data_IF_871456583047
#
_entry.id   IF_871456583047
#
_cell.length_a   1.000
_cell.length_b   1.000
_cell.length_c   1.000
_cell.angle_alpha   90.00
_cell.angle_beta   90.00
_cell.angle_gamma   90.00
#
_symmetry.space_group_name_H-M   'P 1'
#
loop_
_entity.id
_entity.type
_entity.pdbx_description
1 polymer ?
#
# COMPACT_ATOMS: atom_id res chain seq x y z
N UNK A 1 -16.99 -1.04 -17.23
CA UNK A 1 -17.33 0.31 -16.80
C UNK A 1 -17.41 0.81 -15.45
N UNK A 2 -16.14 1.57 -15.25
CA UNK A 2 -15.62 2.24 -13.93
C UNK A 2 -17.34 3.43 -14.17
N UNK A 3 -18.13 3.06 -13.01
CA UNK A 3 -19.06 3.42 -12.23
C UNK A 3 -19.27 5.02 -12.42
N UNK A 4 -19.51 6.01 -13.27
CA UNK A 4 -19.60 7.33 -13.40
C UNK A 4 -20.42 8.13 -12.19
N UNK A 5 -20.25 9.17 -11.34
CA UNK A 5 -21.49 9.28 -10.11
C UNK A 5 -22.65 10.37 -11.10
N UNK A 6 -23.39 9.86 -11.25
CA UNK A 6 -25.03 10.44 -11.23
C UNK A 6 -25.51 10.52 -10.44
N UNK A 7 -25.42 11.81 -9.86
CA UNK A 7 -26.41 12.01 -8.82
C UNK A 7 -26.77 13.51 -8.55
N UNK A 8 -27.60 13.76 -9.16
CA UNK A 8 -29.07 15.11 -9.03
C UNK A 8 -28.44 15.87 -7.90
N UNK A 9 -28.46 16.68 -8.39
CA UNK A 9 -28.82 18.25 -7.74
C UNK A 9 -30.12 18.72 -8.51
N UNK A 10 -31.03 18.58 -7.45
CA UNK A 10 -31.88 19.86 -7.92
C UNK A 10 -31.75 21.42 -7.16
N UNK A 11 -31.93 22.29 -8.15
CA UNK A 11 -31.87 23.49 -8.39
C UNK A 11 -32.76 23.69 -6.99
N UNK A 12 -32.05 25.03 -6.09
CA UNK A 12 -32.45 26.01 -5.42
C UNK A 12 -31.32 27.01 -5.51
N UNK A 13 -31.81 28.16 -6.01
CA UNK A 13 -31.37 29.55 -6.57
C UNK A 13 -31.47 30.70 -4.67
N UNK A 14 -30.26 31.15 -4.86
CA UNK A 14 -30.14 32.37 -4.08
C UNK A 14 -29.72 32.06 -2.56
N UNK A 15 -27.91 32.64 -3.30
CA UNK A 15 -27.18 32.84 -2.17
C UNK A 15 -26.20 33.84 -2.62
N UNK A 16 -25.70 35.42 -2.17
CA UNK A 16 -24.36 35.94 -2.68
C UNK A 16 -23.30 34.85 -3.10
N UNK A 17 -22.17 35.35 -3.79
CA UNK A 17 -20.79 34.89 -3.79
C UNK A 17 -19.90 35.00 -2.58
N UNK A 18 -19.79 33.55 -1.40
CA UNK A 18 -18.69 33.65 -0.68
C UNK A 18 -17.49 34.00 -1.52
N UNK A 19 -16.56 35.02 -1.40
CA UNK A 19 -15.14 35.05 -1.48
C UNK A 19 -14.84 33.82 -1.20
N UNK A 20 -14.62 32.83 -1.80
CA UNK A 20 -13.41 31.80 -1.65
C UNK A 20 -11.76 31.87 -1.45
N UNK A 21 -11.70 32.07 -0.23
CA UNK A 21 -10.43 32.17 0.86
C UNK A 21 -10.05 30.64 0.29
N UNK A 22 -8.80 30.78 -0.59
CA UNK A 22 -7.98 29.78 -1.10
C UNK A 22 -7.59 29.06 -0.28
N UNK A 23 -8.21 27.82 0.69
CA UNK A 23 -7.21 27.22 1.52
C UNK A 23 -6.06 26.57 0.97
N UNK A 24 -4.90 27.70 1.50
CA UNK A 24 -3.71 27.00 1.33
C UNK A 24 -3.54 26.01 2.35
N UNK A 25 -3.31 24.53 1.91
CA UNK A 25 -3.55 23.41 1.88
C UNK A 25 -2.89 23.25 3.39
N UNK A 26 -3.16 22.69 4.36
CA UNK A 26 -2.82 22.23 5.98
C UNK A 26 -2.15 21.52 5.80
N UNK A 27 -0.95 21.64 6.34
CA UNK A 27 0.59 20.98 6.66
C UNK A 27 1.46 20.28 7.63
N UNK A 28 1.58 19.23 8.02
CA UNK A 28 2.16 18.62 9.31
C UNK A 28 3.26 19.75 9.86
N UNK A 29 3.65 20.24 11.17
CA UNK A 29 4.57 20.64 11.55
C UNK A 29 6.00 19.47 10.94
N UNK A 30 7.51 19.68 10.98
CA UNK A 30 8.67 19.17 10.85
C UNK A 30 8.40 17.95 11.89
N UNK A 31 8.42 18.09 13.02
CA UNK A 31 8.17 16.98 13.80
C UNK A 31 7.44 15.99 13.97
N UNK A 32 6.34 16.45 13.22
CA UNK A 32 4.94 16.07 12.97
C UNK A 32 5.34 14.52 11.75
N UNK A 33 5.65 15.80 11.38
CA UNK A 33 5.93 14.83 9.40
C UNK A 33 7.67 14.24 9.66
N UNK A 34 8.35 14.02 10.10
CA UNK A 34 9.29 12.99 10.79
C UNK A 34 8.92 12.13 11.43
N UNK A 35 7.66 12.00 12.46
CA UNK A 35 7.33 10.93 13.22
C UNK A 35 6.56 10.17 12.05
N UNK A 36 5.61 10.74 11.26
CA UNK A 36 4.56 10.32 10.28
C UNK A 36 5.69 9.74 9.75
N UNK A 37 6.32 9.75 8.85
CA UNK A 37 7.61 8.74 8.05
C UNK A 37 8.27 7.67 8.67
N UNK A 38 8.47 8.18 10.31
CA UNK A 38 9.05 6.62 10.97
C UNK A 38 7.74 5.86 10.66
N UNK A 39 6.49 6.08 11.30
CA UNK A 39 5.81 5.44 11.73
C UNK A 39 5.15 4.55 10.42
N UNK A 40 5.08 5.23 9.33
CA UNK A 40 5.05 4.95 8.20
C UNK A 40 5.89 4.00 7.26
N UNK A 41 7.50 4.25 7.75
CA UNK A 41 8.81 3.68 7.19
C UNK A 41 8.30 2.59 5.95
N UNK A 42 7.87 1.49 6.44
CA UNK A 42 7.29 0.19 5.78
C UNK A 42 6.96 0.69 4.50
N UNK A 43 5.59 1.21 4.78
CA UNK A 43 4.97 1.77 3.18
C UNK A 43 5.43 2.48 2.42
N UNK A 44 5.97 3.57 3.06
CA UNK A 44 7.17 4.49 1.84
C UNK A 44 8.50 3.75 1.14
N UNK A 45 8.84 2.60 1.92
CA UNK A 45 9.72 1.80 1.07
C UNK A 45 9.43 0.78 0.49
N UNK A 46 7.66 0.20 0.80
CA UNK A 46 7.09 -0.59 -0.87
C UNK A 46 6.71 0.27 -1.62
N UNK A 47 6.14 1.26 -1.69
CA UNK A 47 6.15 2.66 -2.47
C UNK A 47 6.93 2.45 -3.26
N UNK A 48 8.34 3.21 -2.86
CA UNK A 48 9.71 3.60 -3.40
C UNK A 48 10.13 2.05 -4.03
N UNK A 49 9.88 1.23 -3.82
CA UNK A 49 10.44 -0.19 -4.41
C UNK A 49 9.63 -0.35 -5.70
N UNK A 50 8.04 -0.22 -5.72
CA UNK A 50 6.64 -0.80 -6.44
C UNK A 50 7.10 -0.03 -7.82
N UNK A 51 7.26 1.54 -7.31
CA UNK A 51 7.52 2.74 -8.68
C UNK A 51 8.46 2.62 -9.13
N UNK A 52 9.24 2.65 -8.59
CA UNK A 52 10.92 1.80 -9.09
C UNK A 52 11.00 1.18 -10.28
N UNK A 53 10.61 0.08 -9.67
CA UNK A 53 10.43 -1.38 -10.79
C UNK A 53 9.60 -0.96 -11.83
N UNK A 54 8.46 -0.27 -11.88
CA UNK A 54 7.39 0.18 -12.91
C UNK A 54 8.07 1.72 -13.62
N UNK A 55 8.34 2.29 -13.31
CA UNK A 55 8.75 3.58 -14.02
C UNK A 55 9.19 3.73 -14.89
N UNK A 56 10.39 3.12 -15.26
CA UNK A 56 11.05 2.90 -16.54
C UNK A 56 10.27 2.45 -17.82
N UNK A 57 9.48 1.92 -17.75
CA UNK A 57 8.45 1.24 -18.62
C UNK A 57 7.16 2.02 -19.12
N UNK A 58 7.24 2.78 -18.37
CA UNK A 58 5.82 4.24 -18.66
C UNK A 58 6.17 5.18 -19.23
N UNK A 59 5.33 5.96 -20.19
CA UNK A 59 5.77 6.81 -21.20
C UNK A 59 4.52 7.73 -20.73
N UNK A 60 4.88 9.09 -20.99
CA UNK A 60 3.77 10.58 -20.65
C UNK A 60 4.12 10.82 -19.50
N UNK A 61 3.15 11.68 -18.99
CA UNK A 61 2.83 12.41 -17.97
C UNK A 61 2.07 11.67 -17.00
N UNK A 62 3.14 11.15 -15.68
CA UNK A 62 2.60 10.76 -14.31
C UNK A 62 3.02 11.12 -13.26
N UNK A 63 2.28 11.06 -12.10
CA UNK A 63 2.66 11.40 -10.76
C UNK A 63 1.75 10.57 -9.90
N UNK A 64 2.61 9.90 -8.61
CA UNK A 64 2.09 9.13 -8.02
C UNK A 64 2.50 9.87 -6.46
N UNK A 65 1.23 9.61 -5.73
CA UNK A 65 1.50 10.19 -4.48
C UNK A 65 1.10 8.82 -3.36
N UNK A 66 2.00 9.15 -2.67
CA UNK A 66 1.25 7.71 -1.31
C UNK A 66 1.29 8.95 0.01
N UNK A 67 -0.45 8.97 0.28
CA UNK A 67 -0.49 9.23 1.71
C UNK A 67 -0.44 8.24 2.56
N UNK A 68 -0.53 8.29 4.28
CA UNK A 68 -0.92 7.73 4.71
C UNK A 68 -2.72 7.56 5.31
N UNK A 69 -3.22 6.62 6.45
CA UNK A 69 -4.31 6.73 6.47
C UNK A 69 -5.18 8.08 6.60
N UNK A 70 -4.60 8.96 7.26
CA UNK A 70 -5.12 10.28 7.62
C UNK A 70 -5.09 11.42 6.23
N UNK A 71 -4.39 10.80 5.12
CA UNK A 71 -4.50 11.64 4.42
C UNK A 71 -3.00 12.69 4.04
N UNK A 72 -2.35 12.28 5.10
CA UNK A 72 -0.89 13.27 4.95
C UNK A 72 0.11 12.12 3.70
N UNK A 73 0.49 13.30 3.00
CA UNK A 73 1.42 13.27 1.73
C UNK A 73 2.65 12.95 2.35
N UNK A 74 3.10 11.83 1.80
CA UNK A 74 4.08 10.83 2.64
C UNK A 74 5.28 10.97 1.86
N UNK A 75 4.79 10.42 0.44
CA UNK A 75 5.90 10.08 -0.82
C UNK A 75 5.44 10.75 -1.91
N UNK A 76 6.19 11.10 -2.88
CA UNK A 76 5.64 11.22 -4.10
C UNK A 76 6.76 10.76 -5.34
N UNK A 77 6.05 10.07 -6.84
CA UNK A 77 7.52 10.23 -7.75
C UNK A 77 6.57 10.43 -8.81
N UNK A 78 7.23 10.88 -9.97
CA UNK A 78 6.82 11.86 -11.45
C UNK A 78 7.70 11.46 -12.49
N UNK A 79 7.02 11.81 -13.58
CA UNK A 79 7.94 11.91 -14.50
C UNK A 79 9.09 12.95 -14.74
N UNK A 80 10.04 12.97 -15.76
CA UNK A 80 10.82 14.29 -15.35
C UNK A 80 9.65 15.45 -15.88
N UNK A 81 9.18 15.50 -16.88
CA UNK A 81 8.57 16.27 -17.60
C UNK A 81 7.20 16.62 -17.18
N UNK A 82 7.13 16.49 -15.52
CA UNK A 82 6.35 17.44 -14.63
C UNK A 82 7.46 17.93 -13.94
N UNK A 83 8.21 17.72 -13.56
CA UNK A 83 9.19 18.44 -12.69
C UNK A 83 8.67 19.55 -12.35
N UNK A 84 9.13 20.64 -13.56
CA UNK A 84 8.73 22.35 -13.19
C UNK A 84 7.58 22.17 -12.84
N UNK A 85 6.03 22.00 -13.25
CA UNK A 85 5.06 21.38 -12.56
C UNK A 85 4.52 21.19 -10.82
N UNK A 86 5.17 20.63 -10.74
CA UNK A 86 5.56 19.78 -9.65
C UNK A 86 6.18 20.56 -8.27
N UNK A 87 7.41 21.38 -9.11
CA UNK A 87 8.12 22.17 -8.31
C UNK A 87 7.00 23.63 -7.83
N UNK A 88 6.31 24.12 -9.24
CA UNK A 88 5.85 25.77 -8.85
C UNK A 88 4.37 25.17 -8.28
N UNK A 89 3.71 23.99 -8.12
CA UNK A 89 2.70 23.61 -7.62
C UNK A 89 2.93 23.59 -5.60
N UNK A 90 2.10 24.14 -4.77
CA UNK A 90 2.23 23.98 -3.61
C UNK A 90 1.85 22.45 -3.02
N UNK A 91 2.03 21.73 -3.78
CA UNK A 91 2.13 20.27 -3.38
C UNK A 91 3.15 20.08 -2.34
N UNK A 92 3.51 19.57 -1.25
CA UNK A 92 4.83 19.36 -0.82
C UNK A 92 4.28 18.04 0.37
N UNK A 93 5.19 17.59 0.74
CA UNK A 93 5.62 16.05 1.70
C UNK A 93 5.19 16.91 3.15
N UNK A 94 3.92 15.97 3.67
CA UNK A 94 3.23 16.53 4.99
C UNK A 94 2.03 17.41 4.79
N UNK A 95 2.05 17.78 3.15
CA UNK A 95 0.40 18.44 3.26
C UNK A 95 -0.84 17.44 3.48
N UNK A 96 -1.91 17.57 3.83
CA UNK A 96 -2.91 17.09 3.97
C UNK A 96 -3.99 17.16 2.57
N UNK A 97 -4.64 16.14 2.43
CA UNK A 97 -5.29 15.57 0.99
C UNK A 97 -7.03 15.67 1.71
N UNK A 98 -7.10 15.94 2.83
CA UNK A 98 -8.43 16.10 3.41
C UNK A 98 -8.99 17.20 2.62
N UNK A 99 -10.59 16.51 2.60
CA UNK A 99 -11.71 17.82 2.07
C UNK A 99 -11.20 19.44 2.48
N UNK A 100 -11.09 19.22 4.28
CA UNK A 100 -11.21 20.48 5.39
C UNK A 100 -9.97 21.21 4.64
N UNK A 101 -8.55 20.23 4.62
CA UNK A 101 -7.18 21.01 4.11
C UNK A 101 -7.07 21.52 2.77
N UNK A 102 -7.47 20.45 1.07
CA UNK A 102 -7.29 20.96 0.08
C UNK A 102 -8.56 21.15 -0.59
N UNK A 103 -10.07 21.14 -0.57
CA UNK A 103 -11.02 20.90 -0.85
C UNK A 103 -11.22 19.20 -1.39
N UNK A 104 -12.44 19.22 -2.56
CA UNK A 104 -12.98 17.92 -2.82
C UNK A 104 -11.59 17.71 -3.73
N UNK A 105 -10.86 16.66 -3.64
CA UNK A 105 -9.89 15.83 -4.21
C UNK A 105 -9.93 14.18 -4.37
N UNK A 106 -8.89 13.41 -5.26
CA UNK A 106 -9.36 12.01 -5.37
C UNK A 106 -8.71 11.51 -4.18
N UNK A 107 -8.42 11.91 -3.33
CA UNK A 107 -7.93 11.40 -1.89
C UNK A 107 -8.72 11.59 -0.73
N UNK A 108 -9.45 12.92 -1.07
CA UNK A 108 -10.59 13.04 -0.14
C UNK A 108 -11.79 12.45 0.07
N UNK A 109 -11.96 12.08 -1.59
CA UNK A 109 -13.26 11.48 -2.02
C UNK A 109 -12.68 9.84 -1.41
N UNK A 110 -11.57 9.27 -1.83
CA UNK A 110 -11.39 8.01 -1.72
C UNK A 110 -11.70 7.53 -0.08
N UNK A 111 -11.12 8.80 0.62
CA UNK A 111 -11.41 8.42 2.37
C UNK A 111 -12.80 8.36 2.93
N UNK A 112 -13.59 9.39 1.89
CA UNK A 112 -14.91 9.74 2.37
C UNK A 112 -16.17 8.23 2.37
N UNK A 113 -15.62 7.67 1.18
CA UNK A 113 -15.95 6.90 0.56
C UNK A 113 -15.40 4.79 0.74
N UNK A 114 -14.43 5.04 1.51
CA UNK A 114 -13.48 3.96 1.76
C UNK A 114 -13.54 2.87 0.40
N UNK A 115 -13.39 3.72 -0.88
CA UNK A 115 -13.45 2.42 -2.08
C UNK A 115 -12.31 3.42 -3.10
N UNK A 116 -11.79 2.70 -4.12
CA UNK A 116 -11.43 3.20 -5.28
C UNK A 116 -12.17 4.70 -6.01
N UNK A 117 -11.47 5.40 -6.31
CA UNK A 117 -12.25 6.59 -7.05
C UNK A 117 -11.28 7.26 -8.03
N UNK A 118 -12.14 7.57 -9.26
CA UNK A 118 -11.46 8.23 -10.36
C UNK A 118 -12.17 9.45 -10.47
N UNK A 119 -11.72 10.93 -10.13
CA UNK A 119 -11.80 12.20 -9.91
C UNK A 119 -11.08 13.12 -11.11
N UNK A 120 -12.14 13.13 -12.20
CA UNK A 120 -11.76 14.39 -13.53
C UNK A 120 -11.62 15.92 -13.00
N UNK A 121 -11.18 16.63 -13.54
CA UNK A 121 -10.29 17.85 -13.10
C UNK A 121 -11.90 18.57 -13.31
N UNK A 122 -12.58 18.46 -14.06
CA UNK A 122 -14.37 19.69 -13.52
C UNK A 122 -14.62 18.82 -11.85
N UNK A 123 -14.39 18.32 -11.22
CA UNK A 123 -14.91 17.79 -10.05
C UNK A 123 -14.22 18.13 -8.47
N UNK A 124 -12.89 18.64 -9.19
CA UNK A 124 -12.22 19.19 -8.19
C UNK A 124 -12.52 20.47 -7.85
N UNK A 125 -12.87 20.62 -6.51
CA UNK A 125 -13.02 22.18 -5.87
C UNK A 125 -11.83 23.07 -5.76
N UNK A 126 -10.69 22.55 -5.75
CA UNK A 126 -9.45 23.43 -5.66
C UNK A 126 -8.95 23.92 -6.95
N UNK A 127 -8.87 24.99 -7.62
CA UNK A 127 -8.53 25.55 -8.71
C UNK A 127 -7.19 24.94 -9.09
N UNK A 128 -6.65 24.59 -8.10
CA UNK A 128 -5.13 23.83 -8.13
C UNK A 128 -4.79 22.52 -8.92
N UNK A 129 -6.34 21.99 -8.82
CA UNK A 129 -6.64 20.71 -9.22
C UNK A 129 -7.27 20.39 -10.51
N UNK A 130 -7.50 21.73 -11.31
CA UNK A 130 -8.46 22.10 -12.21
C UNK A 130 -7.86 21.30 -14.15
N UNK A 131 -6.65 20.90 -13.65
CA UNK A 131 -5.92 20.00 -14.66
C UNK A 131 -5.50 18.96 -14.59
N UNK A 132 -6.08 18.08 -13.74
CA UNK A 132 -5.71 17.05 -13.14
C UNK A 132 -6.58 15.83 -13.30
N UNK A 133 -6.39 14.34 -13.75
CA UNK A 133 -7.23 13.24 -13.95
C UNK A 133 -6.43 12.68 -12.55
N UNK A 134 -7.43 12.19 -11.55
CA UNK A 134 -6.34 11.51 -10.18
C UNK A 134 -7.27 10.54 -10.22
N UNK A 135 -6.45 9.15 -9.84
CA UNK A 135 -7.25 7.79 -9.29
C UNK A 135 -6.37 7.32 -8.29
N UNK A 136 -7.57 7.46 -6.75
CA UNK A 136 -6.94 7.22 -6.09
C UNK A 136 -7.72 6.08 -5.23
N UNK A 137 -7.03 5.02 -4.60
CA UNK A 137 -7.24 4.08 -4.34
C UNK A 137 -6.66 3.50 -2.98
N UNK A 138 -7.90 3.11 -1.41
CA UNK A 138 -7.55 2.86 -0.83
C UNK A 138 -6.52 1.53 -0.13
N UNK A 139 -5.40 2.12 0.53
CA UNK A 139 -4.61 0.48 0.32
C UNK A 139 -5.15 -0.20 2.32
N UNK A 140 -6.12 -0.96 1.93
CA UNK A 140 -6.44 -1.67 2.74
C UNK A 140 -6.29 -3.42 3.09
N UNK A 141 -5.69 -3.99 4.75
CA UNK A 141 -5.20 -4.96 4.68
C UNK A 141 -6.14 -5.60 5.99
N UNK A 142 -7.18 -6.61 5.47
CA UNK A 142 -8.00 -6.80 6.14
C UNK A 142 -9.08 -5.77 6.08
N UNK A 143 -9.38 -5.22 7.43
CA UNK A 143 -10.29 -3.81 8.07
C UNK A 143 -9.51 -2.51 7.98
N UNK A 144 -7.93 -2.87 8.28
CA UNK A 144 -6.95 -1.71 8.80
C UNK A 144 -6.36 -0.87 7.76
N UNK A 145 -6.75 0.30 6.99
CA UNK A 145 -6.67 1.44 6.02
C UNK A 145 -5.17 1.45 6.49
N UNK A 146 -3.82 1.70 5.85
CA UNK A 146 -3.19 2.07 5.72
C UNK A 146 -2.19 2.94 5.43
N UNK A 147 -3.15 3.31 4.44
CA UNK A 147 -2.98 4.75 3.50
C UNK A 147 -3.57 5.04 1.69
N UNK A 148 -3.17 5.72 1.24
CA UNK A 148 -3.89 5.97 -0.01
C UNK A 148 -2.60 6.02 -0.97
N UNK A 149 -2.89 5.38 -2.34
CA UNK A 149 -2.14 5.70 -3.48
C UNK A 149 -3.31 6.57 -4.69
N UNK A 150 -2.44 7.45 -5.31
CA UNK A 150 -3.08 7.95 -5.80
C UNK A 150 -2.16 8.23 -7.16
N UNK A 151 -2.88 7.94 -8.55
CA UNK A 151 -1.62 7.93 -9.84
C UNK A 151 -2.71 9.08 -9.94
N UNK A 152 -1.92 10.09 -10.76
CA UNK A 152 -2.44 11.54 -11.35
C UNK A 152 -2.05 11.65 -12.74
N UNK A 153 -2.72 12.09 -13.88
CA UNK A 153 -2.09 13.07 -14.52
C UNK A 153 -2.39 14.31 -14.74
N UNK A 154 -1.12 15.26 -15.47
CA UNK A 154 -1.62 16.76 -15.47
C UNK A 154 -1.71 17.24 -16.56
N UNK A 155 -2.60 17.94 -17.29
CA UNK A 155 -2.72 18.61 -18.48
C UNK A 155 -2.93 17.89 -19.60
N UNK A 156 -2.94 16.47 -19.50
CA UNK A 156 -3.73 15.65 -20.35
C UNK A 156 -4.75 14.23 -19.81
N UNK A 157 -5.45 13.67 -20.46
CA UNK A 157 -5.93 12.31 -20.37
C UNK A 157 -5.08 11.58 -19.68
N UNK A 158 -6.02 10.75 -18.75
CA UNK A 158 -5.30 9.47 -17.98
C UNK A 158 -5.22 8.17 -18.75
N UNK A 159 -4.44 7.81 -20.03
CA UNK A 159 -4.54 6.80 -20.75
C UNK A 159 -4.80 5.64 -20.31
N UNK A 160 -5.42 4.80 -21.27
CA UNK A 160 -6.32 3.55 -20.83
C UNK A 160 -4.75 2.41 -19.90
N UNK A 161 -3.53 2.52 -20.63
CA UNK A 161 -2.40 1.70 -19.21
C UNK A 161 -2.21 2.08 -18.12
N UNK A 162 -2.45 4.08 -17.93
CA UNK A 162 -2.18 4.53 -16.90
C UNK A 162 -3.19 3.92 -15.30
N UNK A 163 -4.43 3.73 -16.34
CA UNK A 163 -5.81 3.43 -15.49
C UNK A 163 -5.59 1.74 -14.99
N UNK A 164 -5.01 0.84 -15.76
CA UNK A 164 -4.62 -0.29 -15.72
C UNK A 164 -3.69 -0.14 -14.27
N UNK A 165 -2.15 0.44 -14.62
CA UNK A 165 -1.54 0.69 -13.51
C UNK A 165 -1.84 0.63 -12.18
N UNK A 166 -2.97 1.98 -11.83
CA UNK A 166 -3.61 2.46 -10.90
C UNK A 166 -4.11 1.03 -10.25
N UNK A 167 -5.35 0.72 -11.20
CA UNK A 167 -5.98 -0.85 -10.49
C UNK A 167 -5.10 -1.62 -9.95
N UNK A 168 -3.97 -1.98 -10.44
CA UNK A 168 -2.69 -2.92 -10.07
C UNK A 168 -1.68 -3.00 -9.42
N UNK A 169 -0.97 -1.50 -9.00
CA UNK A 169 -0.42 -1.37 -8.28
C UNK A 169 -0.73 -1.37 -6.74
N UNK A 170 -1.92 -1.09 -6.21
CA UNK A 170 -2.28 -1.09 -4.66
C UNK A 170 -1.97 -2.78 -4.22
N UNK A 171 -2.25 -3.37 -5.36
CA UNK A 171 -2.30 -5.04 -4.53
C UNK A 171 -1.19 -5.45 -4.88
N UNK A 172 -0.13 -4.68 -5.44
CA UNK A 172 1.32 -5.13 -5.63
C UNK A 172 1.76 -4.65 -4.05
N UNK A 173 1.31 -3.44 -4.66
CA UNK A 173 2.33 -2.75 -2.98
C UNK A 173 2.05 -3.68 -1.65
N UNK A 174 0.21 -3.50 -1.81
CA UNK A 174 -0.19 -4.62 -0.44
C UNK A 174 0.24 -5.89 -0.56
N UNK A 175 0.75 -6.70 -1.12
CA UNK A 175 1.51 -8.23 -1.01
C UNK A 175 2.72 -7.51 -0.55
N UNK A 176 3.47 -7.07 -1.10
CA UNK A 176 4.72 -6.37 -0.85
C UNK A 176 4.99 -6.26 0.41
N UNK A 177 4.07 -5.34 1.17
CA UNK A 177 3.74 -5.08 2.93
C UNK A 177 3.42 -5.76 3.45
N UNK A 178 3.11 -6.63 3.14
CA UNK A 178 2.37 -8.36 4.09
C UNK A 178 3.46 -9.11 4.08
N UNK A 179 3.78 -9.21 3.43
CA UNK A 179 5.60 -9.64 3.23
C UNK A 179 6.21 -9.10 3.84
N UNK A 180 6.49 -7.52 4.02
CA UNK A 180 8.07 -7.40 4.87
C UNK A 180 7.36 -7.38 6.37
N UNK A 181 5.99 -7.36 6.48
CA UNK A 181 5.66 -7.28 7.97
C UNK A 181 5.83 -8.80 8.51
N UNK A 182 5.63 -9.47 7.89
CA UNK A 182 6.15 -11.34 8.33
C UNK A 182 7.28 -11.18 8.49
N UNK A 183 8.20 -11.19 7.87
CA UNK A 183 9.63 -11.27 7.40
C UNK A 183 9.82 -10.35 8.95
N UNK A 184 9.50 -8.63 9.38
CA UNK A 184 9.93 -8.36 10.22
C UNK A 184 9.99 -8.70 11.43
N UNK A 185 8.54 -9.30 11.71
CA UNK A 185 8.20 -9.70 12.71
C UNK A 185 8.96 -10.82 13.03
N UNK A 186 9.34 -11.95 12.79
CA UNK A 186 10.10 -13.05 12.41
C UNK A 186 11.56 -12.66 13.10
N UNK A 187 11.97 -11.76 12.22
CA UNK A 187 13.46 -11.26 12.54
C UNK A 187 13.52 -10.33 14.08
N UNK A 188 12.58 -9.69 14.61
CA UNK A 188 12.55 -9.53 16.10
C UNK A 188 11.60 -10.58 17.00
N UNK A 189 11.36 -11.34 16.72
CA UNK A 189 11.30 -13.03 17.14
C UNK A 189 11.89 -13.93 16.55
N UNK A 190 13.02 -14.18 16.78
CA UNK A 190 13.54 -15.35 16.40
C UNK A 190 12.90 -16.81 16.47
N UNK A 191 12.71 -17.40 15.91
CA UNK A 191 11.68 -18.29 16.42
C UNK A 191 13.07 -19.96 16.53
N UNK A 192 13.44 -20.06 17.79
CA UNK A 192 14.37 -21.14 18.46
C UNK A 192 13.90 -22.37 17.62
N UNK A 193 14.11 -23.02 16.81
CA UNK A 193 14.09 -24.57 17.03
C UNK A 193 15.54 -25.48 17.51
N UNK A 194 15.21 -26.49 18.51
CA UNK A 194 16.03 -27.25 18.55
C UNK A 194 16.31 -27.96 17.25
N UNK A 195 17.95 -28.36 17.34
CA UNK A 195 18.74 -29.05 16.22
C UNK A 195 17.87 -30.13 15.26
N UNK A 196 16.63 -30.75 16.17
CA UNK A 196 15.89 -31.85 16.17
C UNK A 196 14.95 -31.57 15.11
N UNK A 197 14.28 -30.09 15.73
CA UNK A 197 13.10 -29.69 15.37
C UNK A 197 13.31 -28.82 13.73
N UNK A 198 14.64 -28.41 13.32
CA UNK A 198 15.19 -28.48 12.15
C UNK A 198 15.38 -29.35 11.10
N UNK A 199 16.19 -30.26 11.92
CA UNK A 199 15.97 -31.27 11.12
C UNK A 199 14.68 -31.82 10.50
N UNK A 200 14.33 -32.02 11.22
CA UNK A 200 12.49 -32.83 11.07
C UNK A 200 11.84 -31.30 9.60
N UNK A 201 11.83 -30.00 10.07
CA UNK A 201 11.55 -29.06 9.42
C UNK A 201 11.96 -28.94 8.01
N UNK A 202 13.44 -29.32 7.92
CA UNK A 202 14.36 -29.71 6.70
C UNK A 202 14.06 -30.98 5.81
N UNK A 203 13.34 -32.02 6.35
CA UNK A 203 12.82 -32.90 5.67
C UNK A 203 11.28 -32.60 5.07
N UNK A 204 10.74 -32.27 6.35
CA UNK A 204 9.59 -31.43 5.45
C UNK A 204 9.27 -30.57 4.55
N UNK A 205 10.19 -30.26 4.13
CA UNK A 205 10.48 -29.00 2.93
C UNK A 205 11.05 -30.05 1.58
N UNK A 206 11.24 -31.19 1.83
CA UNK A 206 11.72 -31.63 0.81
C UNK A 206 10.63 -32.73 0.56
N UNK A 207 9.89 -32.52 1.02
CA UNK A 207 8.42 -33.69 0.77
C UNK A 207 8.38 -34.90 1.34
N UNK A 208 9.13 -35.49 2.38
CA UNK A 208 9.64 -36.45 2.97
C UNK A 208 8.51 -37.05 3.89
N UNK A 209 7.63 -37.91 3.67
CA UNK A 209 6.36 -38.72 4.88
C UNK A 209 7.05 -38.57 6.02
N UNK A 210 6.13 -38.64 7.13
CA UNK A 210 6.16 -38.52 8.34
C UNK A 210 6.80 -40.46 8.06
N UNK A 211 6.56 -41.32 7.81
CA UNK A 211 7.20 -42.77 7.92
C UNK A 211 8.53 -42.17 7.43
N UNK A 212 8.70 -41.75 6.26
CA UNK A 212 9.80 -42.19 5.90
C UNK A 212 11.15 -41.16 6.65
N UNK A 213 10.69 -39.95 7.35
CA UNK A 213 11.03 -38.96 8.78
C UNK A 213 11.26 -40.21 9.70
N UNK A 214 10.84 -40.82 9.87
CA UNK A 214 10.91 -41.60 11.43
C UNK A 214 11.53 -42.74 11.24
N UNK A 215 12.04 -43.25 9.60
CA UNK A 215 13.02 -43.77 9.54
C UNK A 215 14.54 -43.33 9.23
N UNK A 216 14.58 -41.96 8.76
CA UNK A 216 15.86 -41.41 8.36
C UNK A 216 16.27 -40.97 9.64
N UNK A 217 15.75 -40.51 10.74
CA UNK A 217 15.94 -40.65 12.12
C UNK A 217 16.05 -41.22 13.08
N UNK A 218 15.88 -42.30 12.82
CA UNK A 218 15.43 -43.33 13.57
C UNK A 218 14.83 -43.01 15.16
N UNK A 219 13.56 -42.44 14.59
CA UNK A 219 12.86 -42.45 15.52
C UNK A 219 11.30 -42.83 15.37
N UNK A 220 10.28 -43.28 16.42
CA UNK A 220 8.79 -43.23 16.66
C UNK A 220 7.85 -42.31 15.51
N UNK A 221 6.90 -42.78 14.56
CA UNK A 221 6.51 -41.95 13.70
C UNK A 221 5.43 -40.87 14.79
N UNK A 222 5.04 -41.46 15.69
CA UNK A 222 4.46 -40.65 16.83
C UNK A 222 4.73 -39.35 17.57
N UNK A 223 6.39 -39.47 17.58
CA UNK A 223 7.38 -38.16 17.59
C UNK A 223 7.93 -37.45 16.93
N UNK A 224 8.15 -37.91 15.58
CA UNK A 224 7.80 -37.28 14.71
C UNK A 224 6.27 -36.16 14.22
N UNK A 225 5.40 -36.75 14.51
CA UNK A 225 4.17 -35.80 14.55
C UNK A 225 4.19 -34.75 16.03
N UNK A 226 4.60 -35.05 16.97
CA UNK A 226 5.03 -34.20 18.45
C UNK A 226 5.93 -33.38 17.79
N UNK A 227 7.10 -33.47 17.13
CA UNK A 227 8.13 -32.07 16.61
C UNK A 227 6.96 -31.64 15.34
N UNK A 228 6.14 -32.30 14.73
CA UNK A 228 5.68 -31.48 13.64
C UNK A 228 4.37 -30.46 14.09
N UNK A 229 3.68 -31.07 15.57
CA UNK A 229 3.28 -29.94 16.12
C UNK A 229 4.07 -28.94 17.24
N UNK A 230 4.74 -28.98 17.35
CA UNK A 230 5.60 -28.60 18.04
C UNK A 230 6.46 -26.94 16.83
N UNK A 231 6.36 -27.37 16.23
CA UNK A 231 6.93 -26.49 14.79
C UNK A 231 5.71 -25.92 14.19
N UNK A 232 4.80 -26.37 14.11
CA UNK A 232 3.46 -25.39 13.56
C UNK A 232 3.23 -24.42 14.61
N UNK A 233 3.14 -24.58 15.98
CA UNK A 233 2.66 -24.23 17.16
C UNK A 233 3.63 -22.87 17.26
N UNK A 234 4.76 -23.19 17.09
CA UNK A 234 6.37 -22.21 17.06
C UNK A 234 6.00 -21.50 15.82
N UNK A 235 5.63 -21.32 14.76
CA UNK A 235 5.24 -20.44 13.69
C UNK A 235 3.58 -20.03 13.63
N UNK A 236 3.20 -20.54 14.23
CA UNK A 236 1.43 -20.00 14.00
C UNK A 236 1.00 -20.67 12.54
N UNK A 237 1.02 -22.03 12.65
CA UNK A 237 0.80 -22.37 11.34
C UNK A 237 -0.51 -23.69 11.71
N UNK A 238 -0.89 -23.73 10.48
CA UNK A 238 -1.89 -24.80 10.63
C UNK A 238 -1.67 -26.59 9.61
N UNK A 239 -0.63 -26.10 8.63
CA UNK A 239 -0.25 -27.07 7.54
C UNK A 239 1.52 -27.13 7.48
N UNK A 240 1.75 -28.18 6.60
CA UNK A 240 2.92 -28.40 6.59
C UNK A 240 3.61 -27.35 5.27
N UNK A 241 2.74 -27.42 4.12
CA UNK A 241 3.01 -25.82 3.17
C UNK A 241 3.37 -24.62 3.80
N UNK A 242 2.79 -24.28 4.49
CA UNK A 242 2.34 -23.18 5.18
C UNK A 242 3.66 -22.99 6.47
N UNK A 243 4.05 -24.11 6.96
CA UNK A 243 5.52 -24.14 7.72
C UNK A 243 6.61 -24.19 6.72
N UNK A 244 6.20 -25.02 5.46
CA UNK A 244 7.39 -24.85 4.69
C UNK A 244 7.67 -22.63 4.30
N UNK A 245 6.97 -22.61 3.40
CA UNK A 245 6.49 -21.76 2.80
C UNK A 245 7.30 -20.15 3.76
N UNK A 246 6.89 -20.16 5.43
CA UNK A 246 7.29 -19.33 6.75
C UNK A 246 8.69 -19.47 6.96
N UNK A 247 9.26 -21.11 6.91
CA UNK A 247 10.11 -21.35 7.51
C UNK A 247 11.47 -21.31 6.09
N UNK A 248 11.03 -20.79 4.97
CA UNK A 248 11.75 -20.65 3.93
C UNK A 248 12.13 -18.96 3.38
N UNK A 249 11.15 -18.03 3.88
CA UNK A 249 10.96 -16.88 4.69
C UNK A 249 11.85 -16.54 5.37
N UNK A 250 11.99 -17.22 6.40
CA UNK A 250 12.67 -17.10 8.10
C UNK A 250 14.42 -17.47 7.74
N UNK A 251 14.59 -17.98 6.46
CA UNK A 251 16.22 -18.49 6.35
C UNK A 251 16.44 -19.94 7.21
N UNK A 252 15.46 -20.50 7.48
CA UNK A 252 15.18 -22.23 8.14
C UNK A 252 16.08 -23.18 7.63
N UNK A 253 15.85 -22.86 6.12
CA UNK A 253 15.75 -24.04 4.87
C UNK A 253 16.50 -23.60 3.59
#
# INVERSE_FOLDING_TARGET
>A
MPGTINTLRQHSEGGHPRESVFLTGSFLSKQQFEYACTKNKLLIMVFQHCISNIKEHLSGTFLFLLTDAEGVLLAMDYSENLADTVIQSPIRLGMYFTEESCGVNAISEAIRLDDQIYLPPEEHESPFFKSWHCFSTPLTIGRNNVGYLDVSTINADMKSELVAIAKLIPAHMLSSYQDQLTTQHAEQFPVKFTERQQKVLKLISQGVTVKAIAIKLQIKECTVNHHKKIIFDKLGVQSSTEAVSIASRLSYL
#
